data_IF_213110424979
#
_entry.id   IF_213110424979
#
_cell.length_a   1.000
_cell.length_b   1.000
_cell.length_c   1.000
_cell.angle_alpha   90.00
_cell.angle_beta   90.00
_cell.angle_gamma   90.00
#
_symmetry.space_group_name_H-M   'P 1'
#
loop_
_entity.id
_entity.type
_entity.pdbx_description
1 polymer ?
#
# COMPACT_ATOMS: atom_id res chain seq x y z
N UNK A 1 8.01 32.95 -40.24
CA UNK A 1 8.46 33.46 -38.86
C UNK A 1 6.97 32.89 -37.86
N UNK A 2 7.74 32.13 -37.30
CA UNK A 2 7.03 30.49 -36.68
C UNK A 2 7.33 31.09 -35.29
N UNK A 3 6.25 31.42 -34.60
CA UNK A 3 6.31 31.42 -33.18
C UNK A 3 5.89 30.02 -32.71
N UNK A 4 6.66 29.36 -31.85
CA UNK A 4 6.68 28.65 -30.81
C UNK A 4 6.34 28.98 -29.44
N UNK A 5 4.60 28.79 -29.44
CA UNK A 5 3.82 28.80 -28.31
C UNK A 5 3.65 27.86 -27.67
N UNK A 6 5.28 27.99 -26.21
CA UNK A 6 5.14 26.40 -25.23
C UNK A 6 3.53 26.57 -24.53
N UNK A 7 3.12 25.22 -24.55
CA UNK A 7 2.06 25.35 -23.15
C UNK A 7 2.47 25.43 -22.03
N UNK A 8 1.78 25.99 -21.57
CA UNK A 8 1.79 26.39 -19.87
C UNK A 8 2.15 25.21 -18.96
N UNK A 9 2.81 25.34 -17.78
CA UNK A 9 3.14 24.39 -16.97
C UNK A 9 2.59 23.59 -16.18
N UNK A 10 1.08 23.52 -16.07
CA UNK A 10 0.02 23.23 -15.47
C UNK A 10 -1.24 22.60 -15.68
N UNK A 11 -0.85 21.91 -16.98
CA UNK A 11 -2.34 20.74 -17.39
C UNK A 11 -1.96 19.49 -16.91
N UNK A 12 -2.81 18.93 -16.48
CA UNK A 12 -2.73 17.63 -16.17
C UNK A 12 -2.20 16.90 -17.10
N UNK A 13 -1.42 16.15 -16.41
CA UNK A 13 -0.68 14.58 -17.79
C UNK A 13 -1.75 14.27 -18.03
N UNK A 14 -2.88 14.24 -18.38
CA UNK A 14 -3.73 13.16 -19.26
C UNK A 14 -2.92 11.72 -20.19
N UNK A 15 -1.58 11.63 -20.54
CA UNK A 15 -1.44 10.51 -21.43
C UNK A 15 -0.64 10.19 -20.02
N UNK A 16 -0.94 9.43 -19.20
CA UNK A 16 -1.13 8.47 -18.12
C UNK A 16 -2.65 8.01 -17.51
N UNK A 17 -3.29 8.65 -17.93
CA UNK A 17 -4.80 7.65 -18.11
C UNK A 17 -4.94 7.25 -19.02
N UNK A 18 -4.80 7.55 -20.09
CA UNK A 18 -5.14 7.23 -21.23
C UNK A 18 -4.71 5.58 -21.52
N UNK A 19 -3.55 5.35 -20.77
CA UNK A 19 -3.08 3.88 -20.94
C UNK A 19 -3.47 3.06 -19.86
N UNK A 20 -4.58 3.36 -18.97
CA UNK A 20 -5.37 2.51 -18.64
C UNK A 20 -6.75 1.95 -19.09
N UNK A 21 -7.15 2.89 -19.71
CA UNK A 21 -8.52 2.85 -20.77
C UNK A 21 -8.00 1.95 -22.04
N UNK A 22 -6.99 1.65 -22.73
CA UNK A 22 -6.61 0.59 -23.82
C UNK A 22 -6.79 -0.33 -23.61
N UNK A 23 -6.53 -1.30 -22.06
CA UNK A 23 -6.18 -2.48 -21.96
C UNK A 23 -8.05 -3.37 -21.65
N UNK A 24 -8.88 -2.35 -21.58
CA UNK A 24 -10.22 -2.91 -21.13
C UNK A 24 -10.74 -2.94 -22.49
N UNK A 25 -10.84 -2.41 -24.16
CA UNK A 25 -11.22 -3.05 -24.71
C UNK A 25 -10.96 -4.28 -26.19
N UNK A 26 -9.92 -4.82 -25.42
CA UNK A 26 -8.83 -5.90 -26.06
C UNK A 26 -9.75 -7.37 -26.02
N UNK A 27 -10.58 -6.88 -25.38
CA UNK A 27 -11.03 -8.20 -24.50
C UNK A 27 -12.45 -9.13 -24.83
N UNK A 28 -12.98 -9.09 -25.79
CA UNK A 28 -14.29 -9.67 -27.25
C UNK A 28 -13.64 -10.89 -28.14
N UNK A 29 -14.55 -11.96 -27.55
CA UNK A 29 -15.10 -13.03 -28.04
C UNK A 29 -16.44 -12.95 -28.21
N UNK A 30 -16.63 -13.44 -29.75
CA UNK A 30 -17.46 -13.77 -30.34
C UNK A 30 -18.70 -15.04 -30.71
N UNK A 31 -19.81 -14.55 -29.86
CA UNK A 31 -20.90 -15.92 -30.20
C UNK A 31 -21.59 -16.38 -29.33
N UNK A 32 -22.99 -15.87 -28.83
CA UNK A 32 -24.06 -16.62 -28.32
C UNK A 32 -24.39 -17.85 -29.63
N UNK A 33 -24.69 -18.47 -29.68
CA UNK A 33 -25.67 -19.90 -29.49
C UNK A 33 -26.38 -19.96 -28.46
N UNK A 34 -27.53 -19.28 -28.68
CA UNK A 34 -29.12 -20.20 -27.49
C UNK A 34 -28.97 -21.52 -27.83
N UNK A 35 -28.70 -22.52 -26.97
CA UNK A 35 -29.03 -23.95 -27.41
C UNK A 35 -30.04 -23.79 -26.28
N UNK A 36 -31.44 -24.45 -26.05
CA UNK A 36 -32.01 -24.41 -25.12
C UNK A 36 -32.10 -25.84 -24.13
N UNK A 37 -31.84 -25.05 -22.52
CA UNK A 37 -31.52 -26.52 -21.62
C UNK A 37 -32.93 -26.76 -21.42
N UNK A 38 -32.91 -28.58 -21.61
CA UNK A 38 -33.58 -29.26 -20.96
C UNK A 38 -33.27 -29.07 -19.52
N UNK A 39 -34.42 -29.53 -18.80
CA UNK A 39 -34.16 -29.66 -17.00
C UNK A 39 -33.43 -30.27 -16.42
N UNK A 40 -32.06 -30.13 -16.11
CA UNK A 40 -31.26 -31.23 -15.43
C UNK A 40 -31.72 -31.79 -14.38
N UNK A 41 -31.10 -33.09 -14.27
CA UNK A 41 -32.03 -33.82 -13.01
C UNK A 41 -30.69 -33.38 -11.66
N UNK A 42 -31.73 -33.32 -10.77
CA UNK A 42 -29.82 -33.28 -10.22
C UNK A 42 -29.59 -34.60 -9.63
N UNK A 43 -28.59 -35.17 -9.60
CA UNK A 43 -27.87 -35.72 -8.95
C UNK A 43 -27.73 -35.75 -7.12
N UNK A 44 -28.17 -37.19 -7.01
CA UNK A 44 -27.79 -37.00 -5.08
C UNK A 44 -26.13 -36.75 -4.77
N UNK A 45 -25.92 -35.71 -4.17
CA UNK A 45 -25.09 -35.37 -3.42
C UNK A 45 -24.14 -36.53 -2.81
N UNK A 46 -22.56 -36.64 -3.15
CA UNK A 46 -22.34 -37.85 -2.58
C UNK A 46 -21.99 -37.54 -0.71
N UNK A 47 -22.62 -38.45 -0.06
CA UNK A 47 -21.90 -38.55 1.64
C UNK A 47 -20.50 -37.89 1.47
N UNK A 48 -20.72 -36.58 1.94
CA UNK A 48 -19.29 -36.05 2.50
C UNK A 48 -18.40 -37.07 3.16
N UNK A 49 -17.43 -37.52 2.80
CA UNK A 49 -16.43 -38.60 3.74
C UNK A 49 -15.79 -37.33 5.15
N UNK A 50 -16.38 -38.11 6.06
CA UNK A 50 -15.86 -37.81 7.37
C UNK A 50 -14.86 -38.22 7.63
N UNK A 51 -13.59 -37.45 7.44
CA UNK A 51 -12.33 -38.60 7.84
C UNK A 51 -11.86 -38.55 9.00
N UNK A 52 -11.50 -39.53 9.81
CA UNK A 52 -11.04 -40.11 11.34
C UNK A 52 -10.41 -38.72 11.95
N UNK A 53 -10.46 -38.18 12.87
CA UNK A 53 -10.32 -37.18 13.65
C UNK A 53 -8.36 -37.70 13.55
N UNK A 54 -7.99 -36.49 13.06
CA UNK A 54 -6.42 -36.00 13.00
C UNK A 54 -5.93 -36.46 14.58
N UNK A 55 -4.98 -36.63 15.03
CA UNK A 55 -3.95 -36.65 16.09
C UNK A 55 -3.47 -35.28 16.86
N UNK A 56 -3.70 -34.94 18.02
CA UNK A 56 -3.70 -33.51 18.04
C UNK A 56 -2.07 -33.02 17.88
N UNK A 57 -1.20 -33.65 17.56
CA UNK A 57 -0.11 -33.49 17.26
C UNK A 57 -0.02 -32.95 15.64
N UNK A 58 -0.92 -33.79 14.37
CA UNK A 58 -1.20 -33.79 13.42
C UNK A 58 -2.10 -32.51 13.12
N UNK A 59 -3.04 -32.12 14.20
CA UNK A 59 -3.96 -31.24 13.60
C UNK A 59 -2.68 -29.71 14.22
N UNK A 60 -1.87 -29.51 15.21
CA UNK A 60 -0.90 -28.64 15.66
C UNK A 60 -0.01 -28.46 14.18
N UNK A 61 0.48 -28.84 13.86
CA UNK A 61 1.66 -28.91 12.62
C UNK A 61 0.23 -28.44 11.52
N UNK A 62 -0.84 -28.90 11.46
CA UNK A 62 -1.66 -28.14 10.01
C UNK A 62 -1.91 -27.33 10.56
N UNK A 63 -2.50 -26.92 12.12
CA UNK A 63 -2.93 -25.51 11.86
C UNK A 63 -1.25 -24.47 11.83
N UNK A 64 -0.13 -24.87 11.76
CA UNK A 64 0.82 -23.82 12.11
C UNK A 64 1.28 -23.84 10.22
N UNK A 65 0.98 -25.18 10.29
CA UNK A 65 1.31 -24.65 8.58
C UNK A 65 -0.11 -24.02 7.95
N UNK A 66 -1.11 -24.04 8.16
CA UNK A 66 -2.60 -23.34 7.31
C UNK A 66 -1.80 -21.75 7.96
N UNK A 67 -1.68 -21.44 8.86
CA UNK A 67 -1.15 -20.16 9.93
C UNK A 67 0.08 -19.62 8.56
N UNK A 68 1.31 -20.40 8.49
CA UNK A 68 1.83 -19.73 7.39
C UNK A 68 1.63 -19.31 6.10
N UNK A 69 0.66 -20.47 5.42
CA UNK A 69 0.27 -20.29 4.34
C UNK A 69 -0.70 -18.75 3.91
N UNK A 70 -1.58 -19.14 4.58
CA UNK A 70 -3.32 -18.58 4.71
C UNK A 70 -2.71 -16.93 5.93
N UNK A 71 -2.08 -16.60 6.53
CA UNK A 71 -2.18 -15.92 7.54
C UNK A 71 -1.62 -14.36 6.74
N UNK A 72 -0.92 -14.37 5.87
CA UNK A 72 -0.12 -12.98 5.12
C UNK A 72 -0.10 -13.72 3.22
N UNK A 73 -0.11 -12.65 2.80
CA UNK A 73 -0.07 -13.27 1.21
C UNK A 73 1.56 -13.37 1.23
N UNK A 74 2.17 -13.87 0.42
CA UNK A 74 3.88 -14.07 0.41
C UNK A 74 4.56 -12.83 0.20
N UNK A 75 3.96 -12.17 -0.65
CA UNK A 75 4.19 -10.21 -1.10
C UNK A 75 4.10 -9.60 0.07
N UNK A 76 3.23 -9.56 1.05
CA UNK A 76 3.13 -9.22 2.45
C UNK A 76 4.78 -9.08 3.38
N UNK A 77 4.69 -10.57 3.36
CA UNK A 77 5.55 -11.42 4.36
C UNK A 77 7.00 -10.59 3.95
N UNK A 78 7.19 -10.90 2.79
CA UNK A 78 8.45 -10.38 1.93
C UNK A 78 8.57 -9.05 2.21
N UNK A 79 7.57 -7.79 2.08
CA UNK A 79 7.77 -6.33 2.18
C UNK A 79 8.12 -6.01 3.70
N UNK A 80 7.44 -7.12 4.65
CA UNK A 80 7.46 -7.03 6.21
C UNK A 80 8.91 -7.35 6.55
N UNK A 81 9.16 -8.33 6.00
CA UNK A 81 10.83 -8.91 6.01
C UNK A 81 11.73 -7.76 5.42
N UNK A 82 11.39 -7.15 4.93
CA UNK A 82 12.16 -5.70 3.92
C UNK A 82 12.01 -4.62 4.88
N UNK A 83 11.00 -4.74 5.52
CA UNK A 83 10.89 -3.22 6.42
C UNK A 83 12.18 -3.37 7.61
N UNK A 84 11.54 -4.72 8.59
CA UNK A 84 12.57 -4.96 9.57
C UNK A 84 14.32 -5.01 9.19
N UNK A 85 14.76 -5.67 7.69
CA UNK A 85 15.68 -5.20 7.89
C UNK A 85 16.61 -3.96 7.50
N UNK A 86 15.43 -2.78 7.03
CA UNK A 86 16.03 -1.60 6.27
C UNK A 86 16.35 -0.71 7.71
N UNK A 87 15.41 -1.23 8.83
CA UNK A 87 15.01 -0.84 10.51
C UNK A 87 16.39 -1.08 10.46
N UNK A 88 16.67 -2.50 10.85
CA UNK A 88 18.37 -2.98 11.48
C UNK A 88 19.63 -2.13 10.65
N UNK A 89 19.20 -2.53 9.16
CA UNK A 89 20.38 -1.48 8.73
C UNK A 89 20.88 0.20 9.10
N UNK A 90 19.63 0.68 9.61
CA UNK A 90 19.62 2.02 9.71
C UNK A 90 20.00 2.25 10.93
N UNK A 91 19.85 1.35 12.13
CA UNK A 91 20.72 1.02 13.54
C UNK A 91 21.76 1.27 13.07
N UNK A 92 22.41 0.33 12.08
CA UNK A 92 23.99 0.04 12.04
C UNK A 92 24.49 1.64 11.69
N UNK A 93 23.80 2.06 10.14
CA UNK A 93 24.31 3.36 9.91
C UNK A 93 24.25 4.26 10.82
N UNK A 94 23.11 4.60 11.66
CA UNK A 94 23.38 5.43 12.93
C UNK A 94 24.89 5.56 14.29
N UNK A 95 24.76 4.38 14.47
CA UNK A 95 26.25 4.01 15.23
C UNK A 95 27.28 3.92 14.41
N UNK A 96 27.34 3.55 13.08
CA UNK A 96 28.73 4.11 12.70
C UNK A 96 28.82 5.52 12.18
N UNK A 97 27.97 6.42 12.07
CA UNK A 97 27.80 7.88 11.82
C UNK A 97 28.24 8.52 13.39
N UNK A 98 27.65 7.99 14.54
CA UNK A 98 28.37 8.42 16.33
C UNK A 98 29.49 8.29 16.29
N UNK A 99 30.23 6.80 15.71
CA UNK A 99 31.43 6.37 15.44
C UNK A 99 32.67 7.54 14.68
N UNK A 100 31.88 7.51 14.15
CA UNK A 100 32.73 8.24 12.69
C UNK A 100 33.31 9.92 13.44
N UNK A 101 31.86 10.46 14.10
CA UNK A 101 32.05 11.99 14.89
C UNK A 101 32.77 11.88 16.10
N UNK A 102 33.56 10.46 16.86
CA UNK A 102 34.12 10.81 17.83
C UNK A 102 33.57 9.83 18.79
N UNK A 103 32.15 9.82 18.89
CA UNK A 103 31.40 9.33 19.97
C UNK A 103 31.36 7.97 20.05
N UNK A 104 32.95 7.12 20.85
CA UNK A 104 33.02 5.74 20.53
C UNK A 104 31.98 4.79 21.71
N UNK A 105 30.93 5.64 22.67
CA UNK A 105 30.28 4.57 23.32
C UNK A 105 28.58 5.00 23.59
N UNK A 106 28.49 6.60 23.33
CA UNK A 106 27.10 7.08 24.11
C UNK A 106 26.49 8.07 22.96
N UNK A 107 25.85 7.24 22.16
CA UNK A 107 24.59 8.07 21.20
C UNK A 107 23.78 8.85 21.68
N UNK A 108 23.53 8.68 22.76
CA UNK A 108 22.29 10.15 23.28
C UNK A 108 22.17 9.82 24.83
N UNK A 109 21.12 10.84 25.47
CA UNK A 109 20.66 10.33 27.25
C UNK A 109 19.00 10.06 26.62
N UNK A 110 18.40 9.24 26.93
CA UNK A 110 16.98 9.21 26.90
C UNK A 110 16.18 10.32 27.33
N UNK A 111 15.39 9.85 27.57
CA UNK A 111 14.09 10.62 28.56
C UNK A 111 14.13 10.94 29.93
N UNK A 112 14.78 9.78 30.27
CA UNK A 112 14.94 8.73 31.79
C UNK A 112 16.57 9.99 32.34
N UNK A 113 17.10 10.25 31.56
CA UNK A 113 18.52 11.04 31.52
C UNK A 113 19.45 9.88 31.73
N UNK A 114 19.14 8.65 31.11
CA UNK A 114 20.16 7.53 31.23
C UNK A 114 20.83 7.69 29.75
N UNK A 115 22.03 7.24 29.93
CA UNK A 115 23.12 6.78 28.39
C UNK A 115 22.47 6.17 27.74
N UNK A 116 22.30 6.25 26.38
CA UNK A 116 22.18 5.29 25.14
C UNK A 116 23.24 4.69 25.10
N UNK A 117 24.08 3.39 25.31
CA UNK A 117 25.19 2.88 24.52
C UNK A 117 24.88 2.66 23.76
N UNK A 118 25.90 2.29 22.44
CA UNK A 118 25.85 2.51 21.02
C UNK A 118 25.60 0.90 21.16
N UNK A 119 26.03 -0.36 22.09
CA UNK A 119 26.21 -2.42 21.58
C UNK A 119 24.99 -1.92 22.29
N UNK A 120 23.74 -1.77 22.84
CA UNK A 120 22.44 -2.06 23.91
C UNK A 120 21.48 -1.43 22.64
N UNK A 121 22.05 -0.04 21.69
CA UNK A 121 21.12 0.20 20.63
C UNK A 121 21.48 -0.47 19.52
N UNK A 122 22.40 -1.20 19.09
CA UNK A 122 22.48 -2.11 18.13
C UNK A 122 21.58 -2.85 18.06
N UNK A 123 21.05 -3.71 19.35
CA UNK A 123 20.18 -4.74 19.48
C UNK A 123 18.40 -4.76 19.82
N UNK A 124 18.18 -3.19 19.22
CA UNK A 124 17.01 -2.51 19.58
C UNK A 124 15.71 -3.61 18.76
N UNK A 125 15.90 -4.02 17.68
CA UNK A 125 15.64 -4.74 16.64
C UNK A 125 15.79 -6.23 16.62
N UNK A 126 16.30 -6.60 17.32
CA UNK A 126 16.67 -8.07 17.69
C UNK A 126 15.73 -8.81 18.94
N UNK A 127 16.39 -10.25 19.32
CA UNK A 127 15.64 -10.79 19.84
C UNK A 127 16.27 -11.38 21.42
N UNK A 128 15.98 -10.79 22.83
CA UNK A 128 14.78 -10.19 22.58
C UNK A 128 14.46 -8.64 22.41
N UNK A 129 13.70 -8.05 22.42
CA UNK A 129 13.11 -6.70 22.33
C UNK A 129 13.91 -5.89 23.85
N UNK A 130 14.24 -4.87 23.20
CA UNK A 130 14.94 -3.86 24.64
C UNK A 130 14.53 -2.84 24.91
N UNK A 131 15.08 -2.05 26.01
CA UNK A 131 13.91 -0.66 26.73
C UNK A 131 14.16 0.35 25.50
N UNK A 132 15.41 0.44 24.40
CA UNK A 132 15.09 1.47 23.25
C UNK A 132 14.74 0.79 22.18
N UNK A 133 13.71 -0.63 21.94
CA UNK A 133 13.32 -0.64 20.77
C UNK A 133 12.00 -0.09 20.44
N UNK A 134 11.69 0.77 21.57
CA UNK A 134 10.07 1.73 21.43
C UNK A 134 10.54 3.04 20.85
N UNK A 135 11.62 3.51 21.34
CA UNK A 135 12.33 4.58 20.78
C UNK A 135 13.05 4.81 19.33
N UNK A 136 13.86 3.68 19.28
CA UNK A 136 14.49 2.98 18.25
C UNK A 136 13.62 3.19 16.74
N UNK A 137 11.98 2.36 17.29
CA UNK A 137 11.33 2.66 16.07
C UNK A 137 10.53 3.72 15.60
N UNK A 138 10.49 4.85 16.74
CA UNK A 138 9.89 5.93 16.92
C UNK A 138 10.69 6.75 16.15
N UNK A 139 12.23 7.03 16.35
CA UNK A 139 13.11 7.69 15.26
C UNK A 139 13.20 7.31 13.97
N UNK A 140 12.88 5.86 13.89
CA UNK A 140 13.24 5.14 12.42
C UNK A 140 11.90 6.38 11.62
N UNK A 141 10.83 6.23 12.46
CA UNK A 141 9.68 6.23 11.61
C UNK A 141 9.63 8.21 11.01
N UNK A 142 10.40 9.06 12.49
CA UNK A 142 10.46 10.24 12.18
C UNK A 142 11.75 10.31 11.04
N UNK A 143 12.86 9.44 10.67
CA UNK A 143 13.52 9.76 9.63
C UNK A 143 13.10 9.32 8.17
N UNK A 144 12.08 8.42 8.40
CA UNK A 144 11.83 7.96 7.22
C UNK A 144 10.40 8.98 6.70
N UNK A 145 9.66 9.44 7.51
CA UNK A 145 8.34 10.04 7.45
C UNK A 145 8.29 11.41 7.47
N UNK A 146 9.34 11.98 8.47
CA UNK A 146 9.67 13.10 8.37
C UNK A 146 10.85 13.87 7.78
N UNK A 147 12.08 13.23 7.63
CA UNK A 147 13.13 13.55 7.42
C UNK A 147 13.32 13.13 5.20
N UNK A 148 13.20 12.13 5.28
CA UNK A 148 12.90 11.71 3.61
C UNK A 148 11.91 12.06 3.14
N UNK A 149 10.53 12.55 3.80
CA UNK A 149 9.49 13.23 3.53
C UNK A 149 8.68 11.64 2.78
N UNK A 150 8.58 10.48 3.70
CA UNK A 150 7.57 9.72 2.88
C UNK A 150 5.74 9.23 3.83
N UNK A 151 5.39 9.18 2.46
CA UNK A 151 3.98 9.17 3.05
C UNK A 151 3.25 8.34 3.94
N UNK A 152 1.85 8.53 4.69
CA UNK A 152 1.80 7.70 5.76
C UNK A 152 1.30 6.37 5.00
N UNK A 153 1.22 5.89 3.94
CA UNK A 153 1.42 4.55 3.34
C UNK A 153 2.34 3.72 3.91
N UNK A 154 3.87 4.39 3.95
CA UNK A 154 4.98 4.10 4.47
C UNK A 154 5.08 3.93 5.84
N UNK A 155 4.58 4.73 6.44
CA UNK A 155 4.64 4.82 7.97
C UNK A 155 4.02 3.53 8.29
N UNK A 156 2.20 3.83 8.31
CA UNK A 156 1.51 2.63 8.75
C UNK A 156 2.14 1.17 7.94
N UNK A 157 2.86 1.01 6.80
CA UNK A 157 3.66 -0.23 6.46
C UNK A 157 4.97 -0.56 7.16
N UNK A 158 5.70 0.51 7.56
CA UNK A 158 7.19 0.53 8.93
C UNK A 158 5.90 0.07 9.75
N UNK A 159 5.02 0.85 10.42
CA UNK A 159 4.67 0.62 11.84
C UNK A 159 3.90 -0.98 11.90
N UNK A 160 3.13 -1.61 11.36
CA UNK A 160 2.67 -2.91 10.93
C UNK A 160 3.65 -4.22 10.66
N UNK A 161 4.92 -3.65 10.05
CA UNK A 161 6.04 -4.74 9.85
C UNK A 161 6.52 -5.24 11.40
N UNK A 162 7.05 -4.16 11.95
CA UNK A 162 7.40 -4.13 12.94
C UNK A 162 6.87 -4.48 14.08
N UNK A 163 5.75 -3.94 14.19
CA UNK A 163 5.02 -4.57 15.64
C UNK A 163 4.52 -5.85 15.36
N UNK A 164 4.52 -6.56 14.36
CA UNK A 164 4.20 -7.79 13.33
C UNK A 164 5.55 -8.76 13.80
N UNK A 165 6.48 -8.34 13.60
CA UNK A 165 7.78 -8.91 13.79
C UNK A 165 7.86 -9.46 14.95
N UNK A 166 7.61 -7.86 16.08
CA UNK A 166 7.47 -8.36 17.56
C UNK A 166 6.57 -9.20 18.21
N UNK A 167 5.06 -9.12 17.67
CA UNK A 167 4.29 -10.24 17.85
C UNK A 167 4.15 -12.19 17.97
N UNK A 168 5.23 -11.89 16.57
CA UNK A 168 6.08 -13.99 16.13
C UNK A 168 6.83 -13.97 16.85
N UNK A 169 7.40 -13.05 17.48
CA UNK A 169 8.65 -13.35 18.64
C UNK A 169 8.51 -14.16 19.72
N UNK A 170 9.15 -15.19 19.72
CA UNK A 170 8.82 -16.12 21.09
C UNK A 170 8.22 -16.78 21.56
N UNK A 171 7.21 -17.22 20.72
CA UNK A 171 6.29 -17.99 20.96
C UNK A 171 5.08 -16.97 21.35
N UNK A 172 5.00 -15.58 20.75
CA UNK A 172 3.56 -14.73 20.73
C UNK A 172 4.40 -14.35 22.19
N UNK A 173 4.95 -14.20 23.05
CA UNK A 173 4.98 -13.57 24.51
C UNK A 173 5.10 -12.33 24.09
N UNK A 174 5.50 -11.51 23.35
CA UNK A 174 5.32 -10.12 23.16
C UNK A 174 4.47 -9.23 22.50
N UNK A 175 2.90 -10.18 22.60
CA UNK A 175 1.58 -9.46 22.57
C UNK A 175 1.37 -8.55 23.58
N UNK A 176 0.23 -7.68 23.14
CA UNK A 176 -0.09 -6.64 23.83
C UNK A 176 0.17 -5.53 24.16
N UNK A 177 -0.21 -4.68 25.61
CA UNK A 177 -0.06 -3.59 26.26
C UNK A 177 1.73 -3.60 25.96
N UNK A 178 2.68 -2.44 25.83
CA UNK A 178 3.78 -2.31 25.87
C UNK A 178 3.99 -1.79 27.45
N UNK A 179 5.03 -2.35 28.08
CA UNK A 179 5.52 -2.32 29.76
C UNK A 179 6.75 -2.66 29.76
N UNK A 180 7.74 -1.48 29.89
CA UNK A 180 8.88 -2.35 30.54
C UNK A 180 9.50 -1.97 32.04
N UNK A 181 9.23 -3.00 32.75
CA UNK A 181 10.22 -3.43 33.67
C UNK A 181 11.57 -2.93 34.63
N UNK A 182 11.75 -2.21 34.88
CA UNK A 182 13.17 -1.72 35.36
C UNK A 182 13.84 -2.90 36.27
N UNK A 183 13.07 -3.24 37.22
CA UNK A 183 13.25 -4.02 38.03
C UNK A 183 14.27 -5.18 37.13
N UNK A 184 13.44 -5.67 36.57
CA UNK A 184 13.73 -7.34 35.49
C UNK A 184 14.80 -6.92 34.22
N UNK A 185 14.90 -5.72 34.05
CA UNK A 185 15.50 -5.07 32.42
C UNK A 185 14.23 -6.42 31.31
N UNK A 186 13.28 -5.90 31.72
CA UNK A 186 12.53 -6.67 30.88
C UNK A 186 11.35 -6.30 30.41
N UNK A 187 11.22 -6.19 28.91
CA UNK A 187 10.01 -5.86 28.11
C UNK A 187 9.32 -7.14 27.88
N UNK A 188 7.77 -6.32 28.74
CA UNK A 188 6.88 -7.22 28.14
C UNK A 188 5.76 -6.12 27.46
N UNK A 189 4.77 -7.30 26.31
CA UNK A 189 4.28 -6.57 25.15
C UNK A 189 4.93 -6.12 23.95
N UNK A 190 4.31 -5.24 23.15
CA UNK A 190 4.77 -4.72 21.76
C UNK A 190 5.40 -3.45 21.88
N UNK A 191 6.79 -3.18 21.85
CA UNK A 191 7.03 -2.10 21.57
C UNK A 191 6.65 -1.27 20.80
N UNK A 192 5.96 -1.47 19.71
CA UNK A 192 5.02 -0.66 18.79
C UNK A 192 3.74 0.03 19.41
N UNK A 193 2.95 -0.77 20.48
CA UNK A 193 2.28 -0.63 21.25
C UNK A 193 2.41 0.43 22.49
N UNK A 194 3.76 1.09 22.33
CA UNK A 194 4.14 2.08 23.57
C UNK A 194 3.51 3.01 22.93
N UNK A 195 3.18 4.35 24.00
CA UNK A 195 2.38 5.31 24.04
C UNK A 195 3.31 6.03 22.87
N UNK A 196 4.61 6.41 23.12
CA UNK A 196 5.52 7.02 22.41
C UNK A 196 5.64 7.18 20.82
N UNK A 197 5.61 5.55 20.53
CA UNK A 197 5.09 5.48 19.04
C UNK A 197 3.92 5.72 18.40
N UNK A 198 2.76 5.14 19.43
CA UNK A 198 1.32 5.46 18.84
C UNK A 198 0.79 7.28 19.00
N UNK A 199 1.96 7.88 19.63
CA UNK A 199 1.32 9.54 19.49
C UNK A 199 1.79 9.95 18.04
N UNK A 200 3.72 9.60 18.73
CA UNK A 200 4.24 9.42 16.61
C UNK A 200 3.42 9.10 15.55
N UNK A 201 2.53 8.28 15.71
CA UNK A 201 1.81 7.98 14.46
C UNK A 201 0.46 8.40 14.37
N UNK A 202 0.08 9.02 15.20
CA UNK A 202 -1.10 9.72 15.37
C UNK A 202 -0.28 11.50 14.84
N UNK A 203 0.52 11.39 15.29
CA UNK A 203 1.20 13.26 14.33
C UNK A 203 1.29 13.37 13.07
N UNK A 204 1.77 11.86 12.51
CA UNK A 204 2.62 11.32 11.36
C UNK A 204 0.97 11.61 10.43
N UNK A 205 -0.23 10.63 11.04
CA UNK A 205 -1.27 10.41 10.60
C UNK A 205 -1.82 12.18 10.27
N UNK A 206 -1.98 13.34 11.36
CA UNK A 206 -1.96 14.32 10.73
C UNK A 206 -1.73 15.28 9.73
N UNK A 207 -0.29 15.18 10.07
CA UNK A 207 0.45 15.59 9.03
C UNK A 207 0.62 15.85 7.32
N UNK A 208 -0.15 14.05 7.89
CA UNK A 208 -0.52 13.31 6.29
C UNK A 208 -1.56 14.52 5.68
N UNK A 209 -2.70 14.30 6.97
CA UNK A 209 -3.73 15.16 6.31
C UNK A 209 -3.85 16.52 6.30
N UNK A 210 -3.33 17.21 7.19
CA UNK A 210 -2.58 18.99 6.76
C UNK A 210 -1.92 18.94 5.21
N UNK A 211 -1.43 17.92 4.61
CA UNK A 211 -0.39 18.02 3.59
C UNK A 211 -1.59 17.51 2.44
N UNK A 212 -2.60 17.44 2.07
CA UNK A 212 -3.59 17.19 1.47
C UNK A 212 -3.70 15.31 1.33
N UNK A 213 -2.58 14.62 1.48
CA UNK A 213 -2.50 13.40 1.41
C UNK A 213 -3.83 12.61 2.18
N UNK A 214 -4.61 13.36 2.78
CA UNK A 214 -6.27 12.93 2.90
C UNK A 214 -6.70 13.23 1.97
N UNK A 215 -7.08 13.09 1.36
CA UNK A 215 -7.71 12.89 -0.08
C UNK A 215 -7.73 11.87 -0.44
N UNK A 216 -8.70 11.19 -0.26
CA UNK A 216 -9.18 9.51 -0.81
C UNK A 216 -9.14 9.46 -2.08
N UNK A 217 -8.35 8.62 -2.85
CA UNK A 217 -8.30 8.53 -4.16
C UNK A 217 -9.76 7.89 -4.32
N UNK A 218 -10.87 8.23 -4.04
CA UNK A 218 -12.02 7.46 -4.37
C UNK A 218 -11.62 8.45 -5.55
N UNK A 219 -12.35 7.78 -6.97
CA UNK A 219 -12.58 8.74 -8.16
C UNK A 219 -13.76 9.64 -7.59
N UNK A 220 -12.88 10.90 -7.78
CA UNK A 220 -14.41 11.73 -7.37
C UNK A 220 -15.14 12.18 -8.35
N UNK A 221 -16.59 11.88 -8.20
CA UNK A 221 -17.85 12.52 -8.54
C UNK A 221 -17.09 13.33 -10.26
N UNK A 222 -16.94 12.69 -11.21
CA UNK A 222 -16.79 13.65 -12.55
C UNK A 222 -17.70 15.18 -12.92
N UNK A 223 -17.23 15.47 -12.53
CA UNK A 223 -18.72 17.30 -12.17
C UNK A 223 -18.99 17.58 -13.75
N UNK A 224 -19.86 18.15 -14.11
CA UNK A 224 -20.06 18.44 -15.48
C UNK A 224 -19.34 19.20 -16.40
N UNK A 225 -18.57 20.32 -15.46
CA UNK A 225 -17.39 20.92 -16.52
C UNK A 225 -16.83 19.91 -16.55
N UNK A 226 -16.23 19.42 -15.73
CA UNK A 226 -15.07 18.13 -16.37
C UNK A 226 -15.14 17.37 -17.01
N UNK A 227 -16.37 16.68 -17.47
CA UNK A 227 -17.27 15.85 -18.42
C UNK A 227 -16.67 17.08 -19.95
N UNK A 228 -17.28 18.52 -19.72
CA UNK A 228 -17.23 19.33 -20.92
C UNK A 228 -16.12 19.15 -21.47
N UNK A 229 -14.80 19.55 -20.25
CA UNK A 229 -13.63 19.58 -21.01
C UNK A 229 -12.61 18.40 -21.41
N UNK A 230 -13.37 17.76 -21.26
CA UNK A 230 -13.13 16.18 -21.43
C UNK A 230 -13.60 15.87 -23.34
N UNK A 231 -15.04 16.72 -23.59
CA UNK A 231 -15.80 16.59 -24.69
C UNK A 231 -14.97 17.52 -25.78
N UNK A 232 -14.46 18.82 -24.97
CA UNK A 232 -13.89 20.11 -25.84
C UNK A 232 -13.08 19.57 -26.45
N UNK A 233 -11.94 18.96 -25.50
CA UNK A 233 -11.00 18.03 -25.99
C UNK A 233 -10.66 16.91 -26.85
N UNK A 234 -11.51 16.16 -26.76
CA UNK A 234 -12.23 15.40 -27.94
C UNK A 234 -12.07 15.71 -29.14
N UNK A 235 -13.26 17.01 -29.20
CA UNK A 235 -13.59 17.34 -30.61
C UNK A 235 -12.39 18.07 -30.86
N UNK A 236 -11.77 19.04 -30.54
CA UNK A 236 -10.33 19.29 -31.22
C UNK A 236 -9.70 18.56 -31.39
N UNK A 237 -9.31 17.34 -30.89
CA UNK A 237 -8.48 15.85 -31.79
C UNK A 237 -9.44 15.28 -32.73
N UNK A 238 -11.01 15.24 -32.92
CA UNK A 238 -11.15 14.57 -33.47
C UNK A 238 -12.77 15.41 -34.06
N UNK A 239 -12.60 16.26 -34.81
CA UNK A 239 -13.67 17.02 -35.44
C UNK A 239 -15.08 16.25 -35.52
N UNK A 240 -15.91 16.76 -36.01
CA UNK A 240 -17.59 16.23 -35.98
C UNK A 240 -17.23 16.15 -37.26
N UNK A 241 -16.83 16.55 -38.08
CA UNK A 241 -16.82 16.76 -39.97
C UNK A 241 -16.16 15.51 -40.36
N UNK A 242 -15.09 14.61 -39.67
CA UNK A 242 -14.63 13.30 -39.68
C UNK A 242 -15.64 12.38 -40.03
N UNK A 243 -16.73 12.65 -39.24
CA UNK A 243 -17.96 11.60 -39.39
C UNK A 243 -18.31 11.24 -40.93
N UNK A 244 -18.65 12.12 -41.14
CA UNK A 244 -18.95 12.83 -42.99
C UNK A 244 -18.22 11.92 -43.74
N UNK A 245 -16.83 12.06 -43.40
CA UNK A 245 -15.53 11.82 -44.30
C UNK A 245 -15.84 10.18 -44.47
N UNK A 246 -15.31 9.97 -46.01
CA UNK A 246 -15.00 8.07 -45.73
C UNK A 246 -13.44 7.93 -45.24
N UNK A 247 -13.33 7.33 -44.74
CA UNK A 247 -11.90 6.95 -43.90
C UNK A 247 -11.45 5.19 -44.69
N UNK A 248 -10.80 5.20 -45.70
CA UNK A 248 -9.90 4.06 -46.33
C UNK A 248 -8.97 3.95 -45.21
N UNK A 249 -8.19 4.37 -44.66
CA UNK A 249 -7.22 4.51 -43.56
C UNK A 249 -7.10 3.74 -42.36
N UNK A 250 -6.84 2.59 -42.15
CA UNK A 250 -7.30 1.89 -40.75
C UNK A 250 -6.88 2.61 -39.30
N UNK A 251 -5.82 3.08 -39.96
CA UNK A 251 -5.00 3.88 -38.49
C UNK A 251 -6.34 5.06 -38.30
N UNK A 252 -6.15 5.93 -39.16
CA UNK A 252 -7.31 7.16 -38.74
C UNK A 252 -8.45 6.53 -38.45
N UNK A 253 -9.36 5.15 -39.12
CA UNK A 253 -9.91 4.94 -38.60
C UNK A 253 -10.26 4.63 -36.93
N UNK A 254 -9.41 3.58 -36.60
CA UNK A 254 -9.43 3.60 -35.23
C UNK A 254 -9.61 4.54 -34.46
N UNK A 255 -8.45 5.55 -34.37
CA UNK A 255 -8.39 6.87 -33.48
C UNK A 255 -9.65 7.61 -33.82
N UNK A 256 -10.27 7.56 -35.09
CA UNK A 256 -11.86 8.10 -34.73
C UNK A 256 -12.72 7.37 -33.85
N UNK A 257 -12.82 6.15 -34.47
CA UNK A 257 -13.71 4.91 -33.33
C UNK A 257 -13.33 4.96 -32.17
N UNK A 258 -12.14 5.51 -31.39
CA UNK A 258 -11.73 5.32 -29.76
C UNK A 258 -12.22 6.72 -29.38
N UNK A 259 -12.15 8.23 -29.94
CA UNK A 259 -12.75 9.17 -29.58
C UNK A 259 -14.09 9.37 -29.45
N UNK A 260 -14.74 8.79 -30.73
CA UNK A 260 -16.62 8.50 -30.63
C UNK A 260 -16.75 7.94 -29.46
N UNK A 261 -16.14 6.41 -29.58
CA UNK A 261 -16.47 5.57 -28.33
C UNK A 261 -16.05 6.03 -26.77
N UNK A 262 -15.02 7.24 -26.30
CA UNK A 262 -14.83 7.60 -25.18
C UNK A 262 -15.74 8.83 -25.07
N UNK A 263 -16.58 9.59 -25.95
CA UNK A 263 -17.69 10.71 -25.91
C UNK A 263 -19.06 9.90 -25.50
N UNK A 264 -19.29 9.16 -26.17
CA UNK A 264 -20.17 8.12 -26.18
C UNK A 264 -20.61 7.60 -24.84
N UNK A 265 -19.40 7.05 -24.13
CA UNK A 265 -19.21 6.08 -22.90
C UNK A 265 -19.43 7.16 -21.81
N UNK A 266 -18.82 8.07 -21.81
CA UNK A 266 -18.16 8.85 -20.96
C UNK A 266 -19.59 10.07 -20.42
N UNK A 267 -20.53 10.60 -21.59
CA UNK A 267 -21.90 11.04 -21.34
C UNK A 267 -22.96 10.31 -20.87
N UNK A 268 -22.55 8.78 -21.65
CA UNK A 268 -23.97 7.90 -21.04
C UNK A 268 -23.81 7.29 -19.63
N UNK A 269 -22.31 7.62 -19.03
CA UNK A 269 -21.68 6.94 -18.10
C UNK A 269 -22.03 8.43 -16.66
N UNK A 270 -21.59 9.47 -17.65
CA UNK A 270 -22.34 10.19 -16.73
C UNK A 270 -24.22 10.46 -15.93
N UNK A 271 -24.83 10.31 -17.34
CA UNK A 271 -26.31 10.37 -16.93
C UNK A 271 -26.56 9.08 -16.29
N UNK A 272 -26.03 7.83 -16.23
CA UNK A 272 -25.98 6.91 -15.33
C UNK A 272 -25.80 7.45 -14.36
N UNK A 273 -24.77 7.83 -14.08
CA UNK A 273 -24.25 8.23 -12.63
C UNK A 273 -24.91 9.34 -11.79
N UNK A 274 -25.58 10.50 -12.65
CA UNK A 274 -26.50 11.48 -12.19
C UNK A 274 -28.15 11.37 -11.62
N UNK A 275 -28.01 9.90 -12.47
CA UNK A 275 -29.97 9.38 -11.92
C UNK A 275 -29.84 9.17 -10.57
#
# INVERSE_FOLDING_TARGET
MFIITVPPRNAPDIRKEVKQWGNLLNGVPTQCVVQAALPSKKCPSKPRRVDPPSSLGALRAAADAGKKEWMYSKNTSDAYAGYVKRAQQWVSQVINTARGAGESTLLDIDDNGRPIKCEEFALVFEKPPNRHSAHALELFLVQKCVTEGNGKSTCDSIYSALKKYWEMMDNDTYRGSYCYDESTDTVTGNPASSARVQDMLQALKNKSRANGAGGRNHAEAMLIEDLRKLLDWSILQCPSDWLNKELTDVVTLHFVAKHLMMRAFTTSGFVIWTR
#
